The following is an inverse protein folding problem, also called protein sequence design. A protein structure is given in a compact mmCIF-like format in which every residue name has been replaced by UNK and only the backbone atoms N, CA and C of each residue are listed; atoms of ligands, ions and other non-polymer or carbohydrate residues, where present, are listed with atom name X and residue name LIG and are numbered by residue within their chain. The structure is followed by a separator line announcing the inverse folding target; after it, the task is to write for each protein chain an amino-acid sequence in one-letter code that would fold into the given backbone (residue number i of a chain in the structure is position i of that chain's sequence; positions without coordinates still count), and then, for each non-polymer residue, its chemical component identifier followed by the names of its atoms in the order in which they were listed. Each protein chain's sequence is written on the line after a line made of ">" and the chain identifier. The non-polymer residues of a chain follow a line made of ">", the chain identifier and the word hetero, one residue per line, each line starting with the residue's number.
data_IF_549111974458
#
_entry.id   IF_549111974458
#
_cell.length_a   1.000
_cell.length_b   1.000
_cell.length_c   1.000
_cell.angle_alpha   90.00
_cell.angle_beta   90.00
_cell.angle_gamma   90.00
#
_symmetry.space_group_name_H-M   'P 1'
#
loop_
_entity.id
_entity.type
_entity.pdbx_description
1 polymer ?
#
# COMPACT_ATOMS: atom_id res chain seq x y z
N UNK A 1 13.86 -3.25 -23.47
CA UNK A 1 13.11 -1.97 -23.12
C UNK A 1 13.95 -1.21 -21.95
N UNK A 2 14.44 -0.44 -21.39
CA UNK A 2 15.20 -0.12 -20.33
C UNK A 2 13.83 0.73 -19.35
N UNK A 3 14.27 -0.19 -18.14
CA UNK A 3 13.67 -0.12 -17.02
C UNK A 3 13.97 1.14 -16.05
N UNK A 4 13.30 1.99 -16.40
CA UNK A 4 13.77 3.70 -15.48
C UNK A 4 12.71 3.27 -14.17
N UNK A 5 12.54 2.31 -13.81
CA UNK A 5 11.92 2.01 -12.67
C UNK A 5 12.85 1.36 -11.52
N UNK A 6 14.01 1.33 -12.00
CA UNK A 6 14.33 0.37 -11.06
C UNK A 6 15.60 0.27 -10.19
N UNK A 7 15.31 2.05 -9.72
CA UNK A 7 16.08 2.40 -8.63
C UNK A 7 15.04 3.50 -7.75
N UNK A 8 13.86 2.97 -7.54
CA UNK A 8 13.02 3.91 -6.78
C UNK A 8 12.12 2.97 -5.73
N UNK A 9 12.25 3.11 -4.76
CA UNK A 9 11.30 2.25 -3.47
C UNK A 9 10.47 2.07 -4.08
N UNK A 10 9.75 1.00 -3.83
CA UNK A 10 8.36 0.55 -4.02
C UNK A 10 6.93 1.76 -3.20
N UNK A 11 7.46 2.26 -2.44
CA UNK A 11 6.02 3.56 -1.36
C UNK A 11 6.52 4.46 -2.59
N UNK A 12 7.57 5.09 -2.87
CA UNK A 12 7.63 5.87 -3.94
C UNK A 12 6.56 6.02 -5.01
N UNK A 13 6.40 4.50 -5.48
CA UNK A 13 6.49 4.27 -6.84
C UNK A 13 4.80 4.03 -6.53
N UNK A 14 4.14 3.72 -5.22
CA UNK A 14 2.57 3.61 -4.61
C UNK A 14 2.10 5.01 -4.65
N UNK A 15 3.05 6.01 -4.12
CA UNK A 15 2.69 6.99 -3.96
C UNK A 15 2.30 8.08 -5.37
N UNK A 16 3.36 7.86 -6.62
CA UNK A 16 3.23 8.18 -7.51
C UNK A 16 2.09 7.55 -8.76
N UNK A 17 2.03 6.37 -8.16
CA UNK A 17 0.35 5.94 -9.08
C UNK A 17 -0.86 6.10 -8.92
N UNK A 18 -1.18 6.83 -6.89
CA UNK A 18 -2.08 7.50 -6.29
C UNK A 18 -2.18 9.08 -7.43
N UNK A 19 -1.11 9.93 -7.13
CA UNK A 19 -0.80 10.93 -7.74
C UNK A 19 -1.52 10.95 -9.37
N UNK A 20 -1.28 9.86 -9.90
CA UNK A 20 -1.87 9.84 -11.16
C UNK A 20 -3.40 9.16 -11.16
N UNK A 21 -3.94 7.95 -10.54
CA UNK A 21 -4.95 8.32 -10.17
C UNK A 21 -6.04 9.34 -9.92
N UNK A 22 -5.28 10.22 -9.01
CA UNK A 22 -6.22 11.29 -8.08
C UNK A 22 -6.25 12.74 -9.48
N UNK A 23 -5.15 12.26 -10.70
CA UNK A 23 -5.35 13.55 -11.77
C UNK A 23 -6.18 13.34 -12.94
N UNK A 24 -7.08 12.09 -12.57
CA UNK A 24 -7.78 11.48 -13.58
C UNK A 24 -9.60 11.85 -12.94
N UNK A 25 -9.14 11.84 -11.95
CA UNK A 25 -10.56 12.45 -11.11
C UNK A 25 -10.96 13.62 -12.02
N UNK A 26 -12.16 13.56 -11.99
CA UNK A 26 -13.10 15.51 -12.35
C UNK A 26 -12.31 16.57 -11.71
N UNK A 27 -12.45 18.09 -11.57
CA UNK A 27 -12.05 18.61 -10.43
C UNK A 27 -13.01 18.87 -9.19
N UNK A 28 -14.50 18.52 -9.66
CA UNK A 28 -15.28 18.29 -8.52
C UNK A 28 -14.66 17.22 -7.46
N UNK A 29 -14.85 15.77 -7.66
CA UNK A 29 -13.97 14.83 -6.95
C UNK A 29 -12.85 15.24 -6.10
N UNK A 30 -11.79 16.10 -7.00
CA UNK A 30 -10.23 16.21 -6.61
C UNK A 30 -10.65 17.00 -5.00
N UNK A 31 -11.65 18.08 -5.62
CA UNK A 31 -11.60 18.94 -4.29
C UNK A 31 -12.49 18.03 -2.91
N UNK A 32 -13.59 17.46 -3.32
CA UNK A 32 -14.00 16.48 -2.26
C UNK A 32 -12.93 15.87 -1.50
N UNK A 33 -11.88 14.91 -2.57
CA UNK A 33 -10.74 13.88 -1.69
C UNK A 33 -9.92 14.84 -1.09
N UNK A 34 -9.67 15.94 -1.23
CA UNK A 34 -8.60 16.83 -0.34
C UNK A 34 -9.62 17.39 0.82
N UNK A 35 -10.72 17.46 0.81
CA UNK A 35 -11.69 18.02 1.99
C UNK A 35 -11.75 16.73 2.82
N UNK A 36 -12.10 15.65 2.33
CA UNK A 36 -12.27 14.25 2.71
C UNK A 36 -10.78 13.95 3.72
N UNK A 37 -9.90 14.09 2.92
CA UNK A 37 -8.26 13.91 3.81
C UNK A 37 -8.25 15.34 4.20
N UNK A 38 -8.18 16.17 4.62
CA UNK A 38 -8.52 16.75 5.92
C UNK A 38 -9.16 17.00 6.84
N UNK A 39 -10.77 16.62 6.70
CA UNK A 39 -11.31 16.36 7.46
C UNK A 39 -11.01 15.22 8.52
N UNK A 40 -10.06 14.51 7.91
CA UNK A 40 -9.47 12.80 8.57
C UNK A 40 -8.50 13.62 9.16
N UNK A 41 -7.31 14.80 9.42
CA UNK A 41 -6.46 14.99 10.02
C UNK A 41 -6.93 15.65 11.78
N UNK A 42 -6.30 14.53 12.63
CA UNK A 42 -6.58 14.75 13.79
C UNK A 42 -6.05 16.17 14.65
N UNK A 43 -6.41 17.03 15.79
CA UNK A 43 -6.39 18.20 16.18
C UNK A 43 -4.36 18.09 16.34
N UNK A 44 -4.12 16.95 16.93
CA UNK A 44 -2.55 16.32 17.19
C UNK A 44 -1.71 16.36 16.11
N UNK A 45 -2.50 16.60 14.96
CA UNK A 45 -1.71 16.35 13.48
C UNK A 45 -1.64 15.08 12.78
N UNK A 46 -2.16 13.91 13.48
CA UNK A 46 -2.05 12.42 13.36
C UNK A 46 -3.50 12.56 12.32
N UNK A 47 -3.40 11.55 11.63
CA UNK A 47 -4.65 10.86 10.96
C UNK A 47 -5.50 10.17 11.30
N UNK A 48 -7.10 9.90 11.56
CA UNK A 48 -7.84 8.95 12.50
C UNK A 48 -7.99 7.77 11.94
N UNK A 49 -7.87 7.23 12.65
CA UNK A 49 -9.07 5.04 12.74
C UNK A 49 -10.18 5.63 12.57
N UNK A 50 -11.00 4.56 12.02
CA UNK A 50 -12.33 3.84 11.58
C UNK A 50 -13.25 4.90 13.53
N UNK A 51 -12.20 4.63 14.35
CA UNK A 51 -12.45 4.94 15.72
C UNK A 51 -12.62 6.57 16.15
N UNK A 52 -12.27 7.28 15.41
CA UNK A 52 -11.82 8.42 15.58
C UNK A 52 -10.47 8.60 16.12
N UNK A 53 -9.49 7.75 16.55
CA UNK A 53 -8.22 7.92 17.02
C UNK A 53 -7.13 8.00 16.49
N UNK A 54 -6.18 9.25 16.05
CA UNK A 54 -5.22 9.35 15.97
C UNK A 54 -4.58 8.53 16.03
N UNK A 55 -3.90 7.26 14.56
CA UNK A 55 -2.53 6.65 15.03
C UNK A 55 -1.73 6.72 14.01
N UNK A 56 -0.31 5.59 13.99
CA UNK A 56 0.69 5.79 13.05
C UNK A 56 0.02 5.12 11.44
N UNK A 57 -0.58 3.78 11.62
CA UNK A 57 -1.02 3.18 10.33
C UNK A 57 -1.76 4.35 9.45
N UNK A 58 -2.87 4.56 9.96
CA UNK A 58 -4.07 5.57 9.49
C UNK A 58 -2.68 6.61 8.78
N UNK A 59 -2.23 7.11 9.77
CA UNK A 59 -1.38 8.94 9.38
C UNK A 59 -0.68 7.97 7.87
N UNK A 60 -0.35 7.12 7.82
CA UNK A 60 0.69 6.57 6.80
C UNK A 60 -0.31 6.78 5.86
N UNK A 61 -0.91 6.44 5.39
CA UNK A 61 -2.37 7.17 4.26
C UNK A 61 -2.18 7.83 3.72
N UNK A 62 -2.98 8.89 4.96
CA UNK A 62 -3.08 10.58 5.30
C UNK A 62 -1.51 10.99 4.94
N UNK A 63 -0.75 10.82 5.15
CA UNK A 63 0.98 11.20 4.80
C UNK A 63 0.88 11.08 3.36
N UNK A 64 0.76 9.92 2.99
CA UNK A 64 1.20 9.29 1.38
C UNK A 64 -0.29 9.53 0.48
N UNK A 65 -1.49 10.02 1.00
CA UNK A 65 -2.56 10.75 0.03
C UNK A 65 -1.98 12.27 0.04
N UNK A 66 -1.69 12.94 1.46
CA UNK A 66 -1.18 14.45 1.37
C UNK A 66 -0.09 14.54 0.51
N UNK A 67 1.09 13.97 0.50
CA UNK A 67 2.00 13.72 -0.34
C UNK A 67 1.90 14.06 -1.98
N UNK A 68 1.19 13.16 -2.41
CA UNK A 68 0.42 12.34 -3.55
C UNK A 68 -0.41 13.72 -4.43
N UNK A 69 -1.17 14.48 -3.27
CA UNK A 69 -2.04 15.05 -3.92
C UNK A 69 -1.82 17.05 -3.77
N UNK A 70 -0.54 16.68 -3.15
CA UNK A 70 0.31 18.11 -3.36
C UNK A 70 -0.61 19.21 -2.10
N UNK A 71 -0.29 18.86 -0.82
CA UNK A 71 -1.42 19.23 0.22
C UNK A 71 -0.56 19.53 1.21
N UNK A 72 0.43 20.35 1.68
CA UNK A 72 1.83 20.77 2.27
C UNK A 72 1.37 21.41 3.86
N UNK A 73 0.38 21.87 3.85
CA UNK A 73 -0.45 21.99 5.41
C UNK A 73 -1.01 21.13 6.09
N UNK A 74 -1.44 20.25 4.85
CA UNK A 74 -1.52 18.76 5.92
C UNK A 74 -0.28 17.68 6.68
N UNK A 75 0.76 18.15 5.69
CA UNK A 75 1.81 17.61 5.76
C UNK A 75 2.37 18.01 7.09
N UNK A 76 2.74 19.07 6.86
CA UNK A 76 3.46 20.13 8.15
C UNK A 76 2.78 19.99 9.41
N UNK A 77 0.98 19.59 9.45
CA UNK A 77 0.80 19.44 10.87
C UNK A 77 1.06 18.20 11.41
N UNK A 78 1.26 17.41 10.22
CA UNK A 78 1.78 15.58 10.79
C UNK A 78 2.92 15.91 11.20
N UNK A 79 4.17 16.83 10.89
CA UNK A 79 4.99 16.86 11.32
C UNK A 79 5.53 16.57 12.56
N UNK A 80 4.97 18.14 13.13
CA UNK A 80 4.72 17.76 14.60
C UNK A 80 3.66 17.12 15.13
N UNK A 81 3.04 16.03 14.81
CA UNK A 81 2.57 14.87 15.32
C UNK A 81 3.94 13.83 15.85
N UNK A 82 4.57 13.77 14.12
CA UNK A 82 5.81 12.80 14.78
C UNK A 82 6.56 13.02 16.05
N UNK A 83 7.05 14.06 15.96
CA UNK A 83 8.13 15.08 17.13
C UNK A 83 7.65 14.47 18.96
N UNK A 84 6.13 14.64 18.97
CA UNK A 84 4.87 14.44 20.11
C UNK A 84 4.79 12.98 20.65
N UNK A 85 4.88 12.16 19.48
CA UNK A 85 4.29 10.49 19.69
C UNK A 85 5.71 9.50 20.08
N UNK A 86 6.82 9.63 19.84
CA UNK A 86 8.03 9.64 19.51
C UNK A 86 8.15 8.47 20.58
N UNK A 87 7.53 8.77 21.92
CA UNK A 87 8.18 8.19 23.25
C UNK A 87 6.55 7.38 23.75
N UNK A 88 5.75 7.24 22.60
CA UNK A 88 4.77 6.07 23.16
C UNK A 88 5.18 4.91 22.48
N UNK A 89 4.90 3.77 23.51
CA UNK A 89 4.72 2.04 23.18
C UNK A 89 3.90 1.69 22.22
N UNK A 90 4.11 1.70 21.10
CA UNK A 90 3.39 1.50 19.50
C UNK A 90 3.56 0.28 19.05
N UNK A 91 2.40 -0.47 18.48
CA UNK A 91 2.71 -1.67 17.80
C UNK A 91 3.28 -2.10 17.24
N UNK A 92 3.71 -3.09 16.77
CA UNK A 92 4.57 -3.17 15.32
C UNK A 92 3.93 -2.94 14.36
N UNK A 93 2.79 -2.87 14.15
CA UNK A 93 1.98 -2.04 12.95
C UNK A 93 2.59 -0.42 12.68
N UNK A 94 2.58 0.22 14.06
CA UNK A 94 2.68 1.67 13.91
C UNK A 94 4.09 2.24 14.01
N UNK A 95 4.74 0.95 14.39
CA UNK A 95 6.58 1.26 14.17
C UNK A 95 6.80 1.40 12.41
N UNK A 96 6.13 0.14 12.14
CA UNK A 96 6.61 -0.42 10.66
C UNK A 96 6.24 1.45 10.27
N UNK A 97 4.61 1.57 10.36
CA UNK A 97 4.38 2.81 9.76
C UNK A 97 5.15 4.18 9.36
N UNK A 98 5.20 4.57 11.14
CA UNK A 98 6.35 5.46 11.77
C UNK A 98 7.35 5.74 10.76
N UNK A 99 7.94 4.19 10.47
CA UNK A 99 9.80 4.60 9.71
C UNK A 99 9.46 4.57 7.71
N UNK A 100 7.63 4.31 7.73
CA UNK A 100 7.42 4.93 6.09
C UNK A 100 7.25 6.26 5.58
N UNK A 101 6.71 6.75 7.17
CA UNK A 101 6.04 8.41 7.36
C UNK A 101 7.55 9.07 7.21
N UNK A 102 8.32 8.51 8.51
CA UNK A 102 9.52 9.26 8.52
C UNK A 102 10.38 9.18 7.24
N UNK A 103 10.75 7.98 6.22
CA UNK A 103 11.38 8.43 5.16
C UNK A 103 10.76 9.16 3.97
N UNK A 104 9.15 9.22 4.17
CA UNK A 104 8.42 9.73 3.36
C UNK A 104 8.18 11.12 3.56
N UNK A 105 8.24 11.70 4.56
CA UNK A 105 8.37 13.57 4.94
C UNK A 105 10.19 13.70 5.57
N UNK A 106 11.14 13.49 5.61
CA UNK A 106 12.45 13.40 6.33
C UNK A 106 12.84 13.04 5.52
N UNK A 107 13.65 13.98 4.56
CA UNK A 107 14.79 13.29 3.70
C UNK A 107 16.38 13.42 4.70
N UNK A 108 16.11 13.54 5.53
CA UNK A 108 17.59 13.82 7.17
C UNK A 108 17.65 12.34 7.76
N UNK A 109 18.75 12.39 7.71
CA UNK A 109 19.76 11.11 8.60
C UNK A 109 19.30 10.43 9.47
N UNK A 110 18.30 9.82 8.88
CA UNK A 110 17.21 8.12 9.79
C UNK A 110 18.79 7.04 9.98
N UNK A 111 18.50 6.82 11.09
CA UNK A 111 19.36 5.63 11.89
C UNK A 111 18.64 4.17 11.07
N UNK A 112 18.93 3.23 10.15
CA UNK A 112 18.17 2.30 9.66
C UNK A 112 18.23 1.08 10.40
N UNK A 113 17.13 1.02 10.58
CA UNK A 113 17.17 -0.61 11.92
C UNK A 113 17.45 -1.82 11.10
N UNK A 114 17.96 -2.63 11.96
CA UNK A 114 18.72 -3.74 11.50
C UNK A 114 17.84 -4.40 10.57
N UNK A 115 18.63 -5.80 10.17
CA UNK A 115 17.44 -6.23 9.18
C UNK A 115 17.03 -7.14 10.34
N UNK A 116 17.34 -8.01 11.19
CA UNK A 116 17.30 -8.72 12.49
C UNK A 116 15.86 -8.30 13.02
N UNK A 117 16.00 -7.14 13.42
CA UNK A 117 15.22 -6.16 14.27
C UNK A 117 13.53 -5.89 13.39
N UNK A 118 13.43 -5.34 12.03
CA UNK A 118 12.61 -5.36 11.15
C UNK A 118 12.45 -7.08 11.14
N UNK A 119 12.76 -8.22 10.47
CA UNK A 119 12.74 -9.30 10.65
C UNK A 119 11.92 -9.63 12.17
N UNK A 120 12.50 -9.39 13.20
CA UNK A 120 11.57 -10.00 14.22
C UNK A 120 10.45 -8.99 14.50
N UNK A 121 10.43 -7.90 14.25
CA UNK A 121 9.35 -6.94 14.54
C UNK A 121 8.02 -7.87 13.40
N UNK A 122 8.38 -8.28 11.97
CA UNK A 122 7.18 -8.69 11.42
C UNK A 122 6.58 -10.07 11.76
N UNK A 123 7.40 -10.67 12.45
CA UNK A 123 6.77 -12.14 12.69
C UNK A 123 6.49 -12.49 14.15
N UNK A 124 7.10 -10.68 14.88
CA UNK A 124 6.23 -11.01 16.39
C UNK A 124 4.51 -11.33 16.92
N UNK A 125 4.31 -11.91 17.20
CA UNK A 125 2.78 -12.48 17.61
C UNK A 125 2.75 -10.89 18.38
N UNK A 126 0.96 -10.54 17.70
CA UNK A 126 0.36 -9.51 17.87
C UNK A 126 -1.01 -9.46 17.37
N UNK A 127 -2.53 -8.63 18.29
CA UNK A 127 -3.59 -8.88 17.78
C UNK A 127 -3.69 -8.37 16.44
N UNK A 128 -3.19 -7.68 15.57
CA UNK A 128 -2.93 -7.03 14.34
C UNK A 128 -3.01 -8.68 13.49
N UNK A 129 -3.66 -8.54 11.99
CA UNK A 129 -3.76 -8.95 11.25
C UNK A 129 -2.11 -9.11 10.78
N UNK A 130 -1.51 -10.51 10.50
CA UNK A 130 0.00 -10.66 10.12
C UNK A 130 0.22 -10.15 8.60
N UNK A 131 -1.46 -10.28 7.55
CA UNK A 131 -1.13 -9.77 6.81
C UNK A 131 -0.32 -8.10 6.43
N UNK A 132 -1.06 -6.97 7.39
CA UNK A 132 -0.17 -5.65 7.38
C UNK A 132 1.12 -5.67 7.82
N UNK A 133 1.30 -6.42 8.84
CA UNK A 133 3.09 -6.21 9.36
C UNK A 133 3.50 -7.02 7.92
N UNK A 134 3.19 -7.96 7.14
CA UNK A 134 4.18 -8.45 6.55
C UNK A 134 4.32 -7.12 5.16
N UNK A 135 3.15 -6.43 5.04
CA UNK A 135 3.23 -5.75 3.70
C UNK A 135 4.11 -4.92 4.15
N UNK A 136 3.63 -3.95 4.77
CA UNK A 136 4.26 -2.72 6.37
C UNK A 136 6.13 -3.08 5.86
N UNK A 137 6.47 -4.12 6.61
CA UNK A 137 7.54 -4.79 6.34
C UNK A 137 8.49 -4.82 5.10
N UNK A 138 7.38 -5.51 4.10
CA UNK A 138 8.54 -5.32 2.61
C UNK A 138 8.47 -4.21 1.89
N UNK A 139 7.70 -3.24 2.30
CA UNK A 139 8.16 -1.75 2.09
C UNK A 139 9.11 -1.02 2.24
N UNK A 140 8.80 -1.36 3.63
CA UNK A 140 10.62 -0.43 4.99
C UNK A 140 11.58 -1.33 4.68
N UNK A 141 11.77 -2.68 3.93
CA UNK A 141 12.53 -3.53 3.68
C UNK A 141 13.46 -3.27 1.94
N UNK A 142 12.33 -2.94 1.06
CA UNK A 142 12.49 -2.70 -0.09
C UNK A 142 13.15 -0.94 -0.07
N UNK A 143 12.72 0.07 1.05
CA UNK A 143 13.20 1.31 1.26
C UNK A 143 14.15 1.30 1.51
N UNK A 144 14.88 0.45 2.66
CA UNK A 144 16.63 0.53 3.31
C UNK A 144 17.16 -0.74 2.67
N UNK A 145 16.79 -1.76 2.11
CA UNK A 145 17.67 -2.74 1.55
C UNK A 145 17.71 -2.99 -0.17
N UNK A 146 17.85 -2.15 -0.43
CA UNK A 146 18.43 -2.17 -2.56
C UNK A 146 20.01 -2.86 -2.24
N UNK A 147 20.65 -2.86 -1.84
CA UNK A 147 22.01 -3.49 -2.11
C UNK A 147 22.17 -4.35 -2.85
N UNK A 148 23.05 -4.82 -3.80
CA UNK A 148 23.30 -6.30 -4.55
C UNK A 148 23.47 -7.47 -3.21
N UNK A 149 23.90 -7.28 -2.62
CA UNK A 149 24.41 -8.59 -1.23
C UNK A 149 23.44 -8.92 -0.92
N UNK A 150 22.48 -7.86 -0.32
CA UNK A 150 20.97 -8.35 -0.03
C UNK A 150 20.21 -8.98 -0.63
N UNK A 151 20.22 -8.06 -1.69
CA UNK A 151 19.26 -9.47 -3.13
C UNK A 151 19.80 -10.30 -3.38
N UNK A 152 21.20 -10.66 -3.51
CA UNK A 152 21.63 -11.87 -3.49
C UNK A 152 21.36 -13.17 -2.21
N UNK A 153 21.55 -12.97 -1.28
CA UNK A 153 21.09 -13.60 0.07
C UNK A 153 19.46 -13.76 -0.32
N UNK A 154 18.53 -13.12 0.24
CA UNK A 154 17.06 -12.78 -0.46
C UNK A 154 16.32 -13.50 -1.45
N UNK A 155 17.31 -13.60 -2.96
CA UNK A 155 16.77 -14.40 -3.64
C UNK A 155 17.10 -16.12 -3.57
N UNK A 156 18.50 -16.67 -2.84
CA UNK A 156 18.01 -17.52 -2.18
C UNK A 156 18.04 -17.95 -1.18
N UNK A 157 17.28 -17.04 -0.33
CA UNK A 157 15.94 -17.73 0.68
C UNK A 157 14.66 -17.77 0.15
N UNK A 158 14.48 -16.70 -1.45
CA UNK A 158 13.38 -16.90 -1.57
C UNK A 158 12.94 -17.86 -2.67
N UNK A 159 14.19 -17.99 -3.00
CA UNK A 159 14.16 -19.42 -4.15
C UNK A 159 13.74 -20.57 -3.71
N UNK A 160 13.86 -20.76 -2.21
CA UNK A 160 13.31 -22.39 -1.84
C UNK A 160 12.21 -21.94 -1.10
N UNK A 161 11.41 -20.79 -0.91
CA UNK A 161 10.35 -20.59 -0.28
C UNK A 161 8.66 -20.35 -0.93
N UNK A 162 8.40 -21.05 -0.36
CA UNK A 162 7.13 -22.27 -1.24
C UNK A 162 5.75 -20.87 -1.25
N UNK A 163 5.71 -20.78 -1.92
CA UNK A 163 3.97 -19.73 -2.43
C UNK A 163 2.89 -20.28 -0.82
N UNK A 164 2.47 -19.81 0.14
CA UNK A 164 1.89 -20.43 0.83
C UNK A 164 0.25 -20.82 0.08
N UNK A 165 -0.11 -21.55 0.53
CA UNK A 165 -1.40 -21.95 -0.35
C UNK A 165 -2.49 -21.34 0.41
N UNK A 166 -3.21 -21.04 -0.58
CA UNK A 166 -4.36 -20.22 -0.02
C UNK A 166 -4.27 -18.85 0.76
N UNK A 167 -2.96 -18.33 1.01
CA UNK A 167 -3.13 -16.61 1.05
C UNK A 167 -3.59 -15.63 0.60
N UNK A 168 -4.07 -14.84 1.19
CA UNK A 168 -4.64 -13.81 0.80
C UNK A 168 -4.02 -12.58 -0.93
N UNK A 169 -5.07 -12.47 -1.34
CA UNK A 169 -4.46 -11.88 -2.71
C UNK A 169 -2.91 -11.00 -2.56
N UNK A 170 -2.90 -10.27 -1.06
CA UNK A 170 -2.40 -9.15 -1.24
C UNK A 170 -0.73 -9.52 -0.65
N UNK A 171 -0.83 -10.53 0.06
CA UNK A 171 0.83 -11.62 0.09
C UNK A 171 0.90 -12.28 -0.98
N UNK A 172 0.02 -12.61 -1.88
CA UNK A 172 0.53 -12.81 -3.42
C UNK A 172 1.29 -12.17 -3.74
N UNK A 173 0.44 -10.58 -3.68
CA UNK A 173 1.50 -9.37 -4.39
C UNK A 173 2.44 -9.29 -4.11
N UNK A 174 2.87 -9.18 -2.74
CA UNK A 174 3.83 -8.71 -2.10
C UNK A 174 4.98 -9.43 -2.55
N UNK A 175 5.08 -11.07 -2.30
CA UNK A 175 5.89 -11.79 -2.75
C UNK A 175 5.88 -11.47 -4.16
N UNK A 176 4.96 -11.85 -4.85
CA UNK A 176 5.53 -11.77 -6.56
C UNK A 176 6.14 -10.06 -6.57
N UNK A 177 5.67 -9.03 -6.05
CA UNK A 177 6.71 -8.00 -6.54
C UNK A 177 8.36 -8.29 -5.57
N UNK A 178 8.07 -8.88 -4.64
CA UNK A 178 9.75 -9.10 -3.69
C UNK A 178 10.68 -10.12 -4.98
N UNK A 179 10.03 -10.80 -5.23
CA UNK A 179 10.69 -11.95 -5.91
C UNK A 179 10.97 -11.56 -7.48
N UNK A 180 10.38 -10.80 -7.35
CA UNK A 180 10.79 -9.85 -8.98
C UNK A 180 11.78 -9.26 -8.82
N UNK A 181 11.71 -8.31 -8.06
CA UNK A 181 13.07 -7.20 -7.86
C UNK A 181 14.08 -8.01 -7.19
N UNK A 182 14.35 -9.28 -6.91
CA UNK A 182 15.28 -10.25 -7.19
C UNK A 182 15.89 -10.90 -7.58
N UNK A 183 15.23 -10.66 -8.94
CA UNK A 183 15.47 -11.18 -10.13
C UNK A 183 15.12 -12.17 -10.30
N UNK A 184 13.74 -13.03 -9.51
CA UNK A 184 13.33 -14.79 -9.96
C UNK A 184 12.53 -14.37 -10.64
N UNK A 185 12.15 -15.43 -11.87
CA UNK A 185 10.86 -15.97 -12.67
C UNK A 185 9.42 -15.90 -11.56
N UNK A 186 8.56 -15.00 -11.88
CA UNK A 186 6.93 -14.50 -11.09
C UNK A 186 6.19 -15.66 -12.11
N UNK A 187 6.43 -16.03 -13.38
CA UNK A 187 5.15 -16.45 -14.28
C UNK A 187 4.10 -17.52 -13.49
N UNK A 188 4.53 -17.72 -12.27
CA UNK A 188 3.39 -18.91 -11.27
C UNK A 188 2.95 -18.38 -10.50
N UNK A 189 3.35 -16.98 -9.73
CA UNK A 189 2.68 -16.07 -9.10
C UNK A 189 1.64 -14.91 -9.72
N UNK A 190 2.12 -14.74 -11.05
CA UNK A 190 1.22 -14.06 -11.57
C UNK A 190 -0.01 -14.24 -12.30
N UNK A 191 0.40 -15.61 -12.70
CA UNK A 191 -0.89 -16.35 -12.51
C UNK A 191 -1.73 -17.14 -11.41
N UNK A 192 -1.31 -17.25 -10.39
CA UNK A 192 -2.09 -17.25 -9.19
C UNK A 192 -2.81 -16.11 -8.48
N UNK A 193 -2.16 -14.63 -8.68
CA UNK A 193 -2.89 -13.77 -8.62
C UNK A 193 -4.20 -13.20 -9.69
N UNK A 194 -3.51 -13.69 -11.10
CA UNK A 194 -5.09 -13.74 -12.06
C UNK A 194 -6.71 -14.43 -11.39
N UNK A 195 -5.97 -15.65 -10.95
CA UNK A 195 -6.82 -16.71 -10.29
C UNK A 195 -7.64 -15.66 -8.86
N UNK A 196 -7.67 -14.71 -8.45
CA UNK A 196 -8.21 -14.18 -7.87
C UNK A 196 -8.86 -13.05 -8.28
N UNK A 197 -9.06 -12.37 -9.79
CA UNK A 197 -9.74 -11.97 -10.16
C UNK A 197 -11.83 -12.52 -10.44
N UNK A 198 -12.23 -11.74 -10.30
CA UNK A 198 -13.75 -12.08 -10.46
C UNK A 198 -14.48 -11.32 -11.36
N UNK A 199 -14.98 -11.85 -12.51
CA UNK A 199 -15.79 -10.91 -13.55
C UNK A 199 -16.63 -9.67 -13.03
N UNK A 200 -16.94 -8.87 -13.15
CA UNK A 200 -17.92 -7.47 -12.89
C UNK A 200 -17.56 -6.92 -11.50
N UNK A 201 -16.43 -7.66 -11.02
CA UNK A 201 -16.12 -7.64 -9.75
C UNK A 201 -14.62 -6.64 -10.09
N UNK A 202 -13.65 -6.81 -9.21
CA UNK A 202 -12.65 -6.09 -8.93
C UNK A 202 -11.08 -7.97 -8.64
N UNK A 203 -10.74 -7.71 -7.54
CA UNK A 203 -9.84 -9.16 -7.40
C UNK A 203 -10.44 -9.06 -5.58
N UNK A 204 -10.45 -10.68 -5.74
CA UNK A 204 -10.85 -10.69 -3.87
C UNK A 204 -9.36 -11.05 -3.04
N UNK A 205 -9.84 -11.25 -1.88
CA UNK A 205 -9.04 -11.31 -0.81
C UNK A 205 -8.48 -12.72 -0.72
N UNK A 206 -9.29 -13.61 -0.80
CA UNK A 206 -9.15 -15.39 -0.76
C UNK A 206 -9.47 -15.83 -2.14
N UNK A 207 -9.30 -16.81 -2.05
CA UNK A 207 -10.17 -17.59 -4.31
C UNK A 207 -11.15 -18.01 -3.60
N UNK A 208 -12.12 -18.52 -2.63
CA UNK A 208 -13.18 -19.36 -2.19
C UNK A 208 -13.73 -17.94 -1.40
N UNK A 209 -14.06 -17.22 -1.32
CA UNK A 209 -14.91 -15.76 -0.91
C UNK A 209 -14.94 -15.36 -2.57
N UNK A 210 -16.41 -14.63 -2.65
CA UNK A 210 -17.27 -14.14 -3.92
C UNK A 210 -17.02 -13.44 -3.99
N UNK A 211 -16.88 -12.23 -2.77
CA UNK A 211 -16.63 -11.06 -2.91
C UNK A 211 -15.10 -10.11 -3.07
N UNK A 212 -15.22 -9.17 -4.08
CA UNK A 212 -13.74 -8.53 -3.82
C UNK A 212 -14.22 -7.29 -3.22
N UNK A 213 -12.75 -7.42 -2.99
CA UNK A 213 -12.53 -5.67 -2.40
C UNK A 213 -11.02 -4.61 -2.72
N UNK A 214 -11.25 -3.62 -2.70
CA UNK A 214 -10.79 -2.53 -3.27
C UNK A 214 -9.01 -2.93 -2.72
N UNK A 215 -8.52 -3.15 -1.70
CA UNK A 215 -7.58 -3.09 -1.24
C UNK A 215 -6.76 -4.55 -1.84
N UNK A 216 -7.45 -5.54 -2.32
CA UNK A 216 -6.83 -6.46 -2.98
C UNK A 216 -7.16 -6.08 -4.51
N UNK A 217 -7.68 -5.73 -4.80
CA UNK A 217 -7.68 -5.15 -6.16
C UNK A 217 -7.01 -4.29 -6.43
N UNK A 218 -6.87 -3.49 -5.49
CA UNK A 218 -5.31 -2.54 -5.65
C UNK A 218 -3.96 -2.80 -6.08
N UNK A 219 -3.65 -3.61 -4.91
CA UNK A 219 -2.44 -4.45 -4.87
C UNK A 219 -1.96 -5.53 -5.81
N UNK A 220 -3.12 -6.21 -5.79
CA UNK A 220 -2.75 -7.33 -7.16
C UNK A 220 -2.70 -6.29 -8.20
N UNK A 221 -3.24 -5.73 -8.86
CA UNK A 221 -3.27 -5.33 -10.15
C UNK A 221 -1.93 -3.95 -10.23
N UNK A 222 -1.46 -3.79 -8.98
CA UNK A 222 -0.16 -2.96 -8.85
C UNK A 222 1.18 -4.16 -8.98
N UNK A 223 0.84 -5.47 -8.20
CA UNK A 223 1.90 -6.35 -8.50
C UNK A 223 1.98 -6.43 -9.56
N UNK A 224 0.64 -7.40 -10.87
CA UNK A 224 0.77 -7.37 -11.97
C UNK A 224 1.34 -6.47 -12.85
N UNK A 225 0.59 -5.16 -12.65
CA UNK A 225 1.48 -3.87 -13.29
C UNK A 225 3.14 -3.70 -13.35
N UNK A 226 3.77 -3.97 -12.03
CA UNK A 226 4.89 -3.68 -11.82
C UNK A 226 5.67 -4.60 -12.10
N UNK A 227 5.29 -5.99 -12.16
CA UNK A 227 6.02 -7.29 -13.21
C UNK A 227 5.38 -7.18 -14.85
N UNK A 228 5.05 -6.20 -15.35
CA UNK A 228 4.98 -6.06 -16.43
C UNK A 228 4.13 -7.36 -17.17
N UNK A 229 2.55 -7.17 -16.63
CA UNK A 229 1.56 -8.41 -16.98
C UNK A 229 0.54 -7.31 -17.60
N UNK A 230 0.05 -7.54 -19.00
CA UNK A 230 -1.28 -7.09 -19.39
C UNK A 230 -2.47 -7.35 -18.99
N UNK A 231 -3.28 -6.11 -18.64
CA UNK A 231 -4.17 -5.85 -17.55
C UNK A 231 -5.47 -5.54 -18.53
N UNK A 232 -5.47 -5.67 -20.08
CA UNK A 232 -6.00 -5.17 -20.89
C UNK A 232 -7.30 -6.10 -20.67
N UNK A 233 -7.62 -7.48 -20.26
CA UNK A 233 -8.71 -8.74 -19.96
C UNK A 233 -9.25 -8.15 -18.56
N UNK A 234 -8.72 -7.36 -17.69
CA UNK A 234 -9.48 -7.52 -16.26
C UNK A 234 -9.38 -5.90 -15.95
N UNK A 235 -8.97 -4.72 -16.26
CA UNK A 235 -9.15 -3.36 -16.33
C UNK A 235 -10.46 -2.63 -16.95
N UNK A 236 -11.44 -3.56 -18.21
CA UNK A 236 -12.53 -3.09 -17.71
C UNK A 236 -13.26 -3.04 -16.08
N UNK A 237 -13.94 -4.55 -15.98
CA UNK A 237 -14.30 -4.61 -14.25
C UNK A 237 -13.88 -4.30 -13.33
N UNK A 238 -12.33 -3.84 -13.32
CA UNK A 238 -11.90 -3.61 -12.61
C UNK A 238 -12.57 -1.64 -12.29
N UNK A 239 -12.03 -1.35 -13.53
CA UNK A 239 -12.28 0.26 -13.06
C UNK A 239 -13.92 0.97 -13.23
N UNK A 240 -14.89 -0.61 -13.83
CA UNK A 240 -16.08 -0.19 -12.76
C UNK A 240 -16.47 -0.47 -11.49
N UNK A 241 -15.77 -1.73 -11.22
CA UNK A 241 -15.63 -1.34 -9.64
C UNK A 241 -14.86 -0.61 -8.51
N UNK A 242 -14.07 0.03 -9.24
CA UNK A 242 -13.17 1.05 -8.45
C UNK A 242 -14.18 2.45 -8.87
N UNK A 243 -14.68 2.99 -10.10
CA UNK A 243 -16.05 3.77 -9.92
C UNK A 243 -17.19 3.70 -9.07
N UNK A 244 -17.32 2.77 -9.23
CA UNK A 244 -19.08 1.97 -7.93
C UNK A 244 -18.21 2.25 -6.67
N UNK A 245 -17.16 2.17 -6.28
CA UNK A 245 -16.36 2.58 -4.86
C UNK A 245 -16.82 3.74 -4.38
N UNK A 246 -16.65 4.82 -5.67
CA UNK A 246 -16.24 6.30 -5.20
C UNK A 246 -17.60 6.85 -4.34
N UNK A 247 -17.24 6.80 -2.95
CA UNK A 247 -18.47 8.43 -2.42
C UNK A 247 -18.00 9.50 -1.77
N UNK A 248 -18.72 10.24 -2.03
CA UNK A 248 -18.23 11.75 -1.52
C UNK A 248 -16.94 12.39 -0.94
N UNK A 249 -15.60 12.17 -1.67
CA UNK A 249 -14.40 12.37 -1.16
C UNK A 249 -13.47 10.92 -0.77
N UNK A 250 -13.78 10.03 -1.22
CA UNK A 250 -13.63 8.61 -0.23
C UNK A 250 -14.04 7.66 -1.46
N UNK A 251 -13.13 6.44 -1.19
CA UNK A 251 -13.33 5.08 -2.00
C UNK A 251 -14.03 4.30 -0.76
N UNK A 252 -14.98 3.60 -0.83
CA UNK A 252 -15.40 2.56 -0.23
C UNK A 252 -14.61 0.91 -0.61
N UNK A 253 -14.57 -0.47 0.38
CA UNK A 253 -14.01 -1.05 0.33
C UNK A 253 -14.57 -1.83 -0.89
N UNK A 254 -15.72 -1.80 -0.99
CA UNK A 254 -16.85 -2.66 -2.15
C UNK A 254 -17.29 -3.69 -1.76
N UNK A 255 -17.22 -4.19 -0.43
CA UNK A 255 -17.70 -5.72 -0.23
C UNK A 255 -19.11 -5.05 0.93
N UNK A 256 -19.46 -4.04 0.56
CA UNK A 256 -20.85 -4.00 1.29
C UNK A 256 -20.57 -2.89 2.77
N UNK A 257 -18.86 -2.82 3.22
CA UNK A 257 -18.60 -1.98 3.95
C UNK A 257 -18.74 -0.25 3.44
N UNK A 258 -19.78 0.42 4.14
CA UNK A 258 -19.85 1.82 3.96
C UNK A 258 -18.94 2.88 4.56
N UNK A 259 -18.07 2.39 5.36
CA UNK A 259 -17.32 3.56 5.93
C UNK A 259 -16.56 4.18 5.06
N UNK A 260 -16.36 5.31 4.98
CA UNK A 260 -15.10 6.57 4.36
C UNK A 260 -13.87 6.14 4.85
N UNK A 261 -13.06 5.79 4.42
CA UNK A 261 -11.83 5.99 4.94
C UNK A 261 -10.62 6.22 4.38
N UNK A 262 -9.30 6.35 4.90
CA UNK A 262 -8.10 6.97 3.89
C UNK A 262 -7.63 6.01 3.68
N UNK A 263 -7.94 4.77 4.32
CA UNK A 263 -7.21 3.16 3.68
C UNK A 263 -7.79 2.96 2.10
N UNK A 264 -9.07 2.85 2.39
CA UNK A 264 -9.73 2.31 0.86
C UNK A 264 -9.55 3.58 0.17
N UNK A 265 -9.29 4.83 0.45
CA UNK A 265 -9.57 5.80 -0.57
C UNK A 265 -7.83 5.46 -1.30
N UNK A 266 -7.12 5.42 -0.50
CA UNK A 266 -5.54 5.34 -0.87
C UNK A 266 -5.37 4.44 -1.71
N UNK A 267 -6.36 2.52 -1.73
CA UNK A 267 -6.23 2.34 -2.54
C UNK A 267 -7.44 1.91 -3.66
N UNK A 268 -8.21 3.19 -4.08
CA UNK A 268 -8.87 3.56 -5.12
C UNK A 268 -8.34 4.20 -5.76
N UNK A 269 -7.60 5.06 -5.75
CA UNK A 269 -6.32 6.23 -6.26
C UNK A 269 -5.32 5.21 -6.69
N UNK A 270 -4.58 4.78 -6.24
CA UNK A 270 -3.68 2.92 -6.48
C UNK A 270 -4.47 2.05 -7.56
N UNK A 271 -5.20 1.58 -7.25
CA UNK A 271 -5.94 1.00 -8.47
C UNK A 271 -6.15 2.07 -9.85
N UNK A 272 -7.12 3.41 -9.73
CA UNK A 272 -7.18 3.77 -10.53
C UNK A 272 -5.50 4.18 -11.27
N UNK A 273 -5.11 4.89 -10.93
CA UNK A 273 -3.34 5.47 -11.17
C UNK A 273 -2.47 4.37 -11.91
N UNK A 274 -2.83 2.61 -11.83
CA UNK A 274 -2.52 1.66 -12.14
C UNK A 274 -2.75 0.98 -13.55
N UNK A 275 -4.08 1.14 -13.70
CA UNK A 275 -4.76 1.10 -14.89
C UNK A 275 -4.95 2.18 -15.93
N UNK A 276 -4.99 3.24 -15.68
CA UNK A 276 -4.27 4.58 -16.81
C UNK A 276 -2.88 4.32 -17.21
#
# INVERSE_FOLDING_TARGET
>A
MNNRNSGKPLYSQLIGLVKKGFSTLENENQREVKEFIRSCQHPNGGFTDRGGRSDFYYSLFGVWLSAALDMPETLENHKSFVGEKQHERSGTVDALASLLIRISLFEEDFQKPSFLKLLKMAFRESNQSIFYRLFLFFLVFDAFYQGKMIHFFARIILFFYPLPVESPGSIYAALTLIRYKVGLSVNREKKALLFHFEKGKGFKAFRNVEEADLLSTAVVLFALKATDTDLRMVAPDCLEFIQGSYDSGAFLAGNGDEVRDLEYTFYGLLALGTLI
#
